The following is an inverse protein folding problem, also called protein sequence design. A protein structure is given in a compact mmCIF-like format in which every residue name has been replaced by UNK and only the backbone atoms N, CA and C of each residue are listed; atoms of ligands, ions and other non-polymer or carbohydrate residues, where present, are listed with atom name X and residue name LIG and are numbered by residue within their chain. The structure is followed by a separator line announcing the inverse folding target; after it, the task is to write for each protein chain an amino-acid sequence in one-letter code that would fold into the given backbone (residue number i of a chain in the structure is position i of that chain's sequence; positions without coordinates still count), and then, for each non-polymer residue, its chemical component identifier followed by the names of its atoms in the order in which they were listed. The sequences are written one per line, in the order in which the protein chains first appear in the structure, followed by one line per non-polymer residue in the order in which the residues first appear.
data_IF_015580793483
#
_entry.id   IF_015580793483
#
_cell.length_a   1.000
_cell.length_b   1.000
_cell.length_c   1.000
_cell.angle_alpha   90.00
_cell.angle_beta   90.00
_cell.angle_gamma   90.00
#
_symmetry.space_group_name_H-M   'P 1'
#
loop_
_entity.id
_entity.type
_entity.pdbx_description
1 polymer ?
#
# COMPACT_ATOMS: atom_id res chain seq x y z
N UNK A 1 18.51 10.38 23.09
CA UNK A 1 17.86 10.97 22.34
C UNK A 1 16.56 10.20 21.98
N UNK A 2 15.60 11.12 21.89
CA UNK A 2 14.45 10.42 21.00
C UNK A 2 14.50 10.37 19.92
N UNK A 3 14.68 8.85 19.09
CA UNK A 3 14.48 8.83 17.64
C UNK A 3 13.87 9.78 16.80
N UNK A 4 13.21 10.74 16.84
CA UNK A 4 12.86 11.52 16.09
C UNK A 4 12.88 12.99 15.99
N UNK A 5 12.51 14.04 15.27
CA UNK A 5 12.76 15.19 15.05
C UNK A 5 11.44 16.40 15.90
N UNK A 6 12.01 17.14 16.05
CA UNK A 6 10.78 18.09 16.90
C UNK A 6 9.64 18.16 16.20
N UNK A 7 9.93 18.31 15.03
CA UNK A 7 8.71 18.95 13.97
C UNK A 7 7.61 17.48 14.39
N UNK A 8 8.29 16.56 13.90
CA UNK A 8 7.78 15.07 13.95
C UNK A 8 6.73 14.98 14.93
N UNK A 9 7.37 15.80 16.13
CA UNK A 9 6.70 15.52 17.43
C UNK A 9 5.29 16.22 17.93
N UNK A 10 5.75 17.49 17.12
CA UNK A 10 4.61 18.57 17.36
C UNK A 10 3.26 18.21 16.43
N UNK A 11 3.57 17.77 15.21
CA UNK A 11 2.54 16.98 13.99
C UNK A 11 1.68 16.21 14.75
N UNK A 12 2.50 14.94 15.56
CA UNK A 12 1.68 14.03 16.08
C UNK A 12 0.98 14.56 17.20
N UNK A 13 1.76 15.54 17.90
CA UNK A 13 0.33 15.92 18.61
C UNK A 13 -0.79 16.69 18.49
N UNK A 14 -0.96 17.18 17.51
CA UNK A 14 -1.95 18.28 17.38
C UNK A 14 -2.55 17.62 16.31
N UNK A 15 -2.14 15.88 15.85
CA UNK A 15 -3.42 14.83 15.30
C UNK A 15 -3.86 14.53 16.19
N UNK A 16 -3.19 13.93 17.66
CA UNK A 16 -3.91 13.49 19.30
C UNK A 16 -4.69 14.41 19.58
N UNK A 17 -4.48 15.79 19.51
CA UNK A 17 -5.25 16.59 20.54
C UNK A 17 -6.54 16.80 18.86
N UNK A 18 -6.40 16.58 17.99
CA UNK A 18 -7.31 17.06 17.56
C UNK A 18 -8.70 15.75 17.46
N UNK A 19 -7.98 14.85 17.23
CA UNK A 19 -8.99 13.19 16.73
C UNK A 19 -8.53 12.08 17.60
N UNK A 20 -7.79 12.57 19.03
CA UNK A 20 -7.73 11.39 19.65
C UNK A 20 -6.94 10.20 19.39
N UNK A 21 -7.17 9.00 19.96
CA UNK A 21 -6.34 7.56 19.63
C UNK A 21 -6.40 6.95 18.21
N UNK A 22 -7.49 7.48 17.73
CA UNK A 22 -8.03 7.19 16.54
C UNK A 22 -7.48 7.31 15.34
N UNK A 23 -7.07 9.31 15.17
CA UNK A 23 -6.45 10.00 14.51
C UNK A 23 -5.15 9.15 14.06
N UNK A 24 -4.29 8.90 14.86
CA UNK A 24 -2.85 8.19 14.76
C UNK A 24 -2.98 6.83 13.85
N UNK A 25 -4.36 5.77 14.24
CA UNK A 25 -4.59 4.75 13.30
C UNK A 25 -4.64 4.80 11.69
N UNK A 26 -5.36 6.13 11.76
CA UNK A 26 -5.46 6.03 9.99
C UNK A 26 -4.21 6.91 9.15
N UNK A 27 -3.08 7.13 9.54
CA UNK A 27 -1.70 7.08 9.04
C UNK A 27 -1.53 6.06 8.26
N UNK A 28 -1.70 4.61 8.22
CA UNK A 28 -1.79 3.55 7.12
C UNK A 28 -1.42 4.19 5.67
N UNK A 29 -0.50 4.07 5.46
CA UNK A 29 -0.47 4.58 3.87
C UNK A 29 -0.66 2.96 2.94
N UNK A 30 -1.10 2.05 3.65
CA UNK A 30 -1.48 0.55 2.83
C UNK A 30 -3.15 0.68 2.70
N UNK A 31 -3.66 1.91 1.92
CA UNK A 31 -4.96 1.78 1.60
C UNK A 31 -4.95 1.63 -0.05
N UNK A 32 -5.88 0.80 -0.06
CA UNK A 32 -6.33 0.39 -1.95
C UNK A 32 -6.64 2.02 -2.65
N UNK A 33 -5.60 1.96 -3.63
CA UNK A 33 -5.61 2.94 -4.67
C UNK A 33 -6.72 2.79 -5.76
N UNK A 34 -8.05 3.28 -5.93
CA UNK A 34 -9.04 3.24 -6.52
C UNK A 34 -8.54 3.21 -8.40
N UNK A 35 -7.67 4.31 -8.33
CA UNK A 35 -6.62 5.08 -9.31
C UNK A 35 -5.78 4.30 -10.68
N UNK A 36 -5.64 3.42 -9.25
CA UNK A 36 -4.53 1.96 -9.94
C UNK A 36 -5.46 0.69 -10.60
N UNK A 37 -6.58 0.85 -10.32
CA UNK A 37 -7.62 -0.35 -10.68
C UNK A 37 -7.92 -0.31 -12.31
N UNK A 38 -7.92 -1.61 -12.70
CA UNK A 38 -7.93 -1.78 -14.32
C UNK A 38 -9.69 -2.49 -14.32
N UNK A 39 -10.08 -2.45 -15.61
CA UNK A 39 -11.69 -3.09 -15.79
C UNK A 39 -11.27 -4.56 -15.62
N UNK A 40 -12.65 -5.35 -14.86
CA UNK A 40 -12.05 -6.61 -14.45
C UNK A 40 -12.51 -7.71 -15.73
N UNK A 41 -12.41 -7.32 -17.11
CA UNK A 41 -12.27 -7.72 -17.82
C UNK A 41 -10.74 -8.22 -18.44
N UNK A 42 -9.95 -6.93 -18.07
CA UNK A 42 -8.72 -7.15 -18.34
C UNK A 42 -7.93 -7.79 -17.49
N UNK A 43 -8.36 -7.85 -15.78
CA UNK A 43 -7.74 -8.00 -15.14
C UNK A 43 -7.82 -9.80 -14.92
N UNK A 44 -8.91 -10.03 -15.23
CA UNK A 44 -9.28 -11.58 -15.47
C UNK A 44 -8.71 -12.22 -16.64
N UNK A 45 -8.26 -11.60 -17.92
CA UNK A 45 -7.72 -11.93 -19.24
C UNK A 45 -6.29 -11.96 -18.43
N UNK A 46 -5.54 -11.01 -17.92
CA UNK A 46 -4.16 -11.30 -17.30
C UNK A 46 -3.81 -12.57 -16.60
N UNK A 47 -5.10 -12.78 -15.44
CA UNK A 47 -5.10 -14.03 -14.46
C UNK A 47 -4.89 -15.27 -15.63
N UNK A 48 -5.46 -15.58 -16.39
CA UNK A 48 -5.90 -16.59 -17.37
C UNK A 48 -4.70 -17.05 -18.17
N UNK A 49 -4.24 -15.83 -18.71
CA UNK A 49 -2.81 -15.84 -19.33
C UNK A 49 -1.33 -15.95 -18.26
N UNK A 50 -1.73 -15.68 -16.79
CA UNK A 50 -0.69 -16.11 -16.17
C UNK A 50 -0.60 -17.04 -15.81
N UNK A 51 -1.83 -18.09 -16.14
CA UNK A 51 -1.90 -19.41 -15.44
C UNK A 51 -1.57 -20.64 -16.82
N UNK A 52 -1.76 -20.13 -17.75
CA UNK A 52 -1.98 -20.39 -19.39
C UNK A 52 -0.92 -20.24 -19.55
N UNK A 53 0.06 -19.50 -19.29
CA UNK A 53 1.82 -19.30 -19.53
C UNK A 53 2.55 -18.66 -18.63
N UNK A 54 2.98 -19.60 -17.51
CA UNK A 54 3.35 -19.07 -16.33
C UNK A 54 4.90 -18.76 -16.27
N UNK A 55 5.31 -19.28 -17.61
CA UNK A 55 7.44 -18.61 -18.20
C UNK A 55 6.90 -17.23 -18.20
N UNK A 56 5.18 -16.74 -19.00
CA UNK A 56 5.69 -15.04 -19.20
C UNK A 56 6.01 -14.53 -17.84
N UNK A 57 5.72 -14.94 -16.17
CA UNK A 57 6.29 -13.84 -15.70
C UNK A 57 7.55 -13.48 -15.25
N UNK A 58 8.16 -13.20 -13.98
CA UNK A 58 9.30 -13.04 -13.86
C UNK A 58 10.07 -13.97 -14.14
N UNK A 59 11.13 -14.45 -15.07
CA UNK A 59 11.68 -15.71 -15.08
C UNK A 59 12.52 -15.99 -13.69
N UNK A 60 12.29 -16.25 -12.88
CA UNK A 60 12.99 -17.56 -11.51
C UNK A 60 13.22 -18.02 -12.14
N UNK A 61 14.27 -18.31 -12.96
CA UNK A 61 15.23 -19.45 -13.05
C UNK A 61 14.88 -20.68 -11.89
N UNK A 62 14.13 -21.40 -12.04
CA UNK A 62 14.17 -22.75 -11.83
C UNK A 62 14.83 -23.34 -12.40
N UNK A 63 16.40 -23.21 -12.26
CA UNK A 63 17.29 -24.26 -12.12
C UNK A 63 17.66 -24.77 -10.65
#
# INVERSE_FOLDING_TARGET
MIGYSRDSFYRFQELYEKGGKLALQDLSKRKPNPKNRIEAKKEEAVKKMAIDFPAYGQAKSIQ
#
